data_IF_703675797590
#
_entry.id   IF_703675797590
#
_cell.length_a   1.000
_cell.length_b   1.000
_cell.length_c   1.000
_cell.angle_alpha   90.00
_cell.angle_beta   90.00
_cell.angle_gamma   90.00
#
_symmetry.space_group_name_H-M   'P 1'
#
loop_
_entity.id
_entity.type
_entity.pdbx_description
1 polymer ?
#
# COMPACT_ATOMS: atom_id res chain seq x y z
N UNK A 1 -5.79 25.91 -4.13
CA UNK A 1 -5.07 25.45 -5.28
C UNK A 1 -5.30 24.15 -5.48
N UNK A 2 -6.00 23.43 -6.35
CA UNK A 2 -5.62 22.29 -6.87
C UNK A 2 -4.26 21.81 -7.85
N UNK A 3 -2.98 21.76 -7.08
CA UNK A 3 -2.50 21.52 -7.85
C UNK A 3 -2.62 20.72 -9.56
N UNK A 4 -2.45 20.67 -10.53
CA UNK A 4 -2.84 19.21 -11.51
C UNK A 4 -2.26 18.35 -11.81
N UNK A 5 -2.37 17.03 -11.66
CA UNK A 5 -1.56 16.12 -11.46
C UNK A 5 -0.42 16.23 -12.38
N UNK A 6 0.62 15.84 -12.55
CA UNK A 6 1.42 15.48 -14.01
C UNK A 6 1.92 14.36 -13.42
N UNK A 7 0.87 13.60 -14.61
CA UNK A 7 1.35 12.20 -14.53
C UNK A 7 2.82 12.00 -15.11
N UNK A 8 3.58 12.59 -15.63
CA UNK A 8 5.23 12.29 -15.70
C UNK A 8 6.26 12.75 -14.35
N UNK A 9 5.55 13.05 -13.54
CA UNK A 9 6.17 13.16 -12.12
C UNK A 9 5.68 11.54 -11.66
N UNK A 10 4.49 10.92 -11.54
CA UNK A 10 4.43 9.79 -11.44
C UNK A 10 4.55 8.65 -12.27
N UNK A 11 4.83 8.39 -13.63
CA UNK A 11 5.21 7.73 -14.18
C UNK A 11 5.95 8.42 -15.35
N UNK A 12 7.56 7.37 -15.34
CA UNK A 12 8.37 8.13 -16.01
C UNK A 12 9.08 7.10 -16.65
N UNK A 13 9.32 7.32 -17.62
CA UNK A 13 10.62 5.77 -18.31
C UNK A 13 10.30 4.97 -17.95
N UNK A 14 9.08 3.85 -17.93
CA UNK A 14 8.96 2.82 -17.36
C UNK A 14 9.08 2.59 -16.30
N UNK A 15 9.47 3.66 -15.11
CA UNK A 15 9.10 3.39 -14.07
C UNK A 15 7.72 4.59 -13.01
N UNK A 16 7.27 3.78 -11.97
CA UNK A 16 6.80 4.12 -11.34
C UNK A 16 7.84 4.83 -9.67
N UNK A 17 7.24 6.25 -9.66
CA UNK A 17 7.81 6.86 -8.12
C UNK A 17 6.26 6.49 -7.36
N UNK A 18 6.38 5.92 -6.75
CA UNK A 18 5.54 4.60 -5.71
C UNK A 18 5.18 5.96 -4.45
N UNK A 19 5.98 6.69 -3.73
CA UNK A 19 5.80 7.62 -3.32
C UNK A 19 4.64 9.34 -3.95
N UNK A 20 5.03 9.28 -4.96
CA UNK A 20 4.27 10.57 -5.77
C UNK A 20 3.23 9.44 -5.72
N UNK A 21 3.37 8.64 -6.29
CA UNK A 21 1.59 7.52 -6.19
C UNK A 21 0.77 7.56 -5.00
N UNK A 22 1.28 7.39 -4.03
CA UNK A 22 0.44 7.76 -2.84
C UNK A 22 0.04 9.13 -2.19
N UNK A 23 0.23 9.92 -2.96
CA UNK A 23 0.19 11.70 -2.58
C UNK A 23 -1.61 11.49 -3.24
N UNK A 24 -1.32 10.64 -4.45
CA UNK A 24 -2.62 11.06 -5.54
C UNK A 24 -3.26 9.65 -5.48
N UNK A 25 -2.72 8.73 -5.00
CA UNK A 25 -3.80 7.61 -5.72
C UNK A 25 -4.79 6.92 -4.52
N UNK A 26 -6.03 7.14 -4.18
CA UNK A 26 -7.05 6.83 -3.13
C UNK A 26 -7.67 5.33 -3.59
N UNK A 27 -8.43 5.06 -2.75
CA UNK A 27 -9.54 3.93 -2.90
C UNK A 27 -10.65 3.81 -2.42
N UNK A 28 -11.65 4.55 -2.86
CA UNK A 28 -12.80 4.67 -2.57
C UNK A 28 -13.75 4.26 -1.30
N UNK A 29 -13.06 2.77 -1.72
CA UNK A 29 -14.11 1.60 0.09
C UNK A 29 -13.21 1.49 0.96
N UNK A 30 -11.80 2.27 0.65
CA UNK A 30 -11.04 2.51 2.19
C UNK A 30 -12.23 2.95 3.43
N UNK A 31 -12.48 4.07 3.10
CA UNK A 31 -13.14 4.97 3.99
C UNK A 31 -14.21 3.99 4.91
N UNK A 32 -15.28 3.28 3.95
CA UNK A 32 -16.56 2.88 3.93
C UNK A 32 -15.86 1.43 4.87
N UNK A 33 -14.67 0.71 4.68
CA UNK A 33 -13.96 -0.39 5.01
C UNK A 33 -13.70 -0.45 6.20
N UNK A 34 -12.69 0.78 6.58
CA UNK A 34 -12.27 0.84 8.27
C UNK A 34 -12.48 1.45 8.85
N UNK A 35 -13.92 1.78 9.04
CA UNK A 35 -14.71 2.07 9.52
C UNK A 35 -15.19 1.19 10.17
N UNK A 36 -15.79 0.04 9.35
CA UNK A 36 -16.52 -1.01 9.61
C UNK A 36 -15.53 -2.17 10.27
N UNK A 37 -14.08 -1.95 10.14
CA UNK A 37 -12.93 -3.20 10.24
C UNK A 37 -12.04 -1.93 10.47
N UNK A 38 -11.85 -1.29 11.46
CA UNK A 38 -10.50 -0.90 11.57
C UNK A 38 -9.34 -1.62 11.62
N UNK A 39 -8.83 -2.69 11.56
CA UNK A 39 -7.97 -3.88 11.79
C UNK A 39 -7.51 -3.94 10.18
N UNK A 40 -8.22 -3.60 9.10
CA UNK A 40 -7.47 -3.12 8.30
C UNK A 40 -6.82 -2.07 7.72
N UNK A 41 -7.42 -1.71 8.60
CA UNK A 41 -6.58 0.11 8.71
C UNK A 41 -4.86 0.16 9.13
N UNK A 42 -5.55 -0.38 10.42
CA UNK A 42 -3.98 -0.94 11.02
C UNK A 42 -3.29 -1.88 10.02
N UNK A 43 -3.31 -2.79 9.63
CA UNK A 43 -2.39 -3.28 8.77
C UNK A 43 -2.03 -2.65 8.21
N UNK A 44 -2.71 -1.60 6.71
CA UNK A 44 -1.96 -0.53 5.92
C UNK A 44 -1.57 0.65 6.97
N UNK A 45 -1.56 0.60 7.57
CA UNK A 45 -0.60 1.53 8.40
C UNK A 45 0.73 0.96 9.04
N UNK A 46 0.66 -0.56 9.33
CA UNK A 46 2.04 -1.54 10.16
C UNK A 46 2.72 -1.32 8.51
N UNK A 47 2.19 -1.41 7.50
CA UNK A 47 3.03 -1.15 5.81
C UNK A 47 3.51 0.04 6.15
N UNK A 48 3.11 0.93 5.78
CA UNK A 48 3.90 1.74 6.16
C UNK A 48 4.51 2.42 7.51
N UNK A 49 4.62 2.05 8.50
CA UNK A 49 5.56 1.99 9.34
C UNK A 49 6.79 0.86 9.47
N UNK A 50 6.81 -0.12 8.48
CA UNK A 50 8.43 -0.54 8.19
C UNK A 50 8.47 -0.53 6.56
N UNK A 51 7.82 0.72 6.34
CA UNK A 51 8.90 1.30 5.09
C UNK A 51 8.09 1.11 3.56
N UNK A 52 7.01 0.46 3.83
CA UNK A 52 6.13 0.40 2.36
C UNK A 52 5.62 1.77 1.46
N UNK A 53 6.77 2.18 0.37
CA UNK A 53 6.53 3.25 -1.00
C UNK A 53 4.84 3.57 -1.20
N UNK A 54 4.61 2.38 -1.12
CA UNK A 54 2.89 2.56 -1.35
C UNK A 54 1.77 1.04 -0.46
N UNK A 55 0.83 1.49 0.01
CA UNK A 55 0.02 0.59 0.19
C UNK A 55 -1.95 0.83 0.05
N UNK A 56 -2.37 0.00 -0.39
CA UNK A 56 -3.66 0.90 -0.07
C UNK A 56 -4.54 -1.12 -0.25
N UNK A 57 -5.89 -0.91 -0.32
CA UNK A 57 -6.88 -2.09 -0.45
C UNK A 57 -6.90 -2.40 -1.94
N UNK A 58 -6.75 -3.41 -2.30
CA UNK A 58 -7.02 -4.04 -3.63
C UNK A 58 -8.65 -4.52 -3.95
N UNK A 59 -9.26 -3.10 -4.53
CA UNK A 59 -10.53 -3.51 -5.27
C UNK A 59 -11.46 -2.70 -3.87
N UNK A 60 -12.41 -3.60 -3.43
CA UNK A 60 -13.71 -3.41 -2.77
C UNK A 60 -12.73 -4.46 -1.41
N UNK A 61 -11.66 -4.60 -1.10
CA UNK A 61 -11.20 -5.25 -0.32
C UNK A 61 -11.57 -6.99 -0.12
N UNK A 62 -11.10 -7.47 1.00
CA UNK A 62 -10.45 -7.41 2.44
C UNK A 62 -9.41 -6.80 2.12
N UNK A 63 -8.57 -7.63 0.89
CA UNK A 63 -7.06 -7.37 1.08
C UNK A 63 -6.71 -6.06 0.84
N UNK A 64 -5.45 -5.71 1.80
CA UNK A 64 -4.48 -4.73 1.74
C UNK A 64 -3.03 -5.59 1.00
N UNK A 65 -2.93 -4.54 0.24
CA UNK A 65 -1.26 -4.60 -0.17
C UNK A 65 -0.13 -3.83 -0.34
N UNK A 66 1.26 -3.98 -0.29
CA UNK A 66 2.13 -3.23 0.31
C UNK A 66 2.84 -2.97 -0.72
N UNK A 67 3.87 -2.79 -1.43
CA UNK A 67 4.68 -2.61 -2.45
C UNK A 67 6.35 -1.58 -1.30
N UNK A 68 7.45 -2.63 -1.50
CA UNK A 68 8.28 -2.45 -0.69
C UNK A 68 9.69 -1.95 -1.29
N UNK A 69 10.37 -1.58 -1.33
CA UNK A 69 11.81 -1.22 -1.85
C UNK A 69 12.51 -2.12 -1.68
N UNK A 70 12.52 -3.29 -0.38
CA UNK A 70 13.03 -4.42 -0.55
C UNK A 70 12.51 -5.54 0.27
N UNK A 71 13.26 -6.95 0.03
CA UNK A 71 12.10 -7.76 1.26
C UNK A 71 12.72 -8.09 2.06
N UNK A 72 13.56 -7.58 2.66
CA UNK A 72 13.81 -7.15 4.51
C UNK A 72 12.62 -6.11 4.53
N UNK A 73 12.84 -5.37 4.31
CA UNK A 73 11.41 -4.33 4.49
C UNK A 73 9.74 -4.91 4.36
N UNK A 74 9.49 -5.43 3.34
CA UNK A 74 8.42 -6.33 3.32
C UNK A 74 8.24 -7.14 4.45
N UNK A 75 9.10 -8.36 4.60
CA UNK A 75 9.34 -8.95 6.17
C UNK A 75 9.25 -8.72 7.30
N UNK A 76 10.06 -7.14 7.70
CA UNK A 76 9.55 -6.77 9.01
C UNK A 76 8.06 -5.95 8.85
N UNK A 77 7.22 -6.01 7.92
CA UNK A 77 6.04 -5.50 7.94
C UNK A 77 5.16 -6.51 8.40
N UNK A 78 5.47 -7.72 8.26
CA UNK A 78 4.74 -9.14 8.50
C UNK A 78 4.80 -9.53 10.03
N UNK A 79 5.43 -9.16 11.10
CA UNK A 79 6.22 -9.60 12.09
C UNK A 79 4.91 -9.09 12.99
N UNK A 80 4.16 -8.14 13.21
CA UNK A 80 3.34 -7.53 14.14
C UNK A 80 2.07 -7.85 13.63
N UNK A 81 1.79 -8.28 12.25
CA UNK A 81 0.27 -8.47 11.80
C UNK A 81 -0.48 -9.80 12.36
N UNK A 82 -1.67 -9.41 13.01
CA UNK A 82 -2.55 -10.13 13.85
C UNK A 82 -1.91 -11.94 13.13
N UNK A 83 -2.45 -12.90 14.18
CA UNK A 83 -2.21 -14.24 13.60
C UNK A 83 -3.32 -14.69 12.66
N UNK A 84 -4.46 -14.36 12.75
CA UNK A 84 -5.54 -15.19 11.59
C UNK A 84 -5.53 -14.37 10.45
N UNK A 85 -4.55 -13.48 10.06
CA UNK A 85 -4.59 -13.27 9.02
C UNK A 85 -3.40 -13.88 7.68
N UNK A 86 -3.81 -14.12 6.69
CA UNK A 86 -3.30 -14.86 5.56
C UNK A 86 -2.32 -13.87 4.66
N UNK A 87 -0.98 -14.06 4.87
CA UNK A 87 -0.04 -12.83 3.53
C UNK A 87 0.44 -13.84 3.19
N UNK A 88 1.05 -13.10 1.58
CA UNK A 88 1.67 -13.70 0.89
C UNK A 88 3.06 -12.69 0.65
N UNK A 89 4.15 -13.17 0.29
CA UNK A 89 5.38 -11.98 -0.22
C UNK A 89 5.69 -12.34 -1.51
N UNK A 90 5.94 -11.80 -1.97
CA UNK A 90 6.78 -12.01 -3.59
C UNK A 90 7.49 -11.08 -4.24
N UNK A 91 8.43 -11.23 -4.84
CA UNK A 91 9.07 -10.70 -5.76
C UNK A 91 8.61 -10.98 -6.99
N UNK A 92 8.30 -9.87 -8.24
CA UNK A 92 8.24 -10.24 -9.41
C UNK A 92 9.31 -10.70 -10.28
N UNK A 93 9.10 -11.90 -10.69
CA UNK A 93 10.17 -12.47 -11.27
C UNK A 93 9.89 -12.17 -12.73
N UNK A 94 10.76 -11.64 -13.57
CA UNK A 94 10.79 -11.18 -14.57
C UNK A 94 10.23 -12.37 -15.52
#
# INVERSE_FOLDING_TARGET
SMHEINFNEIFSQNKIDYRKLREYATNDFEQIVFIKYPEIEKIKNEFYRNGALYASMSGSGSTVFGIFGNEEEANKSIINLPKNYFYWISTPHH
#
